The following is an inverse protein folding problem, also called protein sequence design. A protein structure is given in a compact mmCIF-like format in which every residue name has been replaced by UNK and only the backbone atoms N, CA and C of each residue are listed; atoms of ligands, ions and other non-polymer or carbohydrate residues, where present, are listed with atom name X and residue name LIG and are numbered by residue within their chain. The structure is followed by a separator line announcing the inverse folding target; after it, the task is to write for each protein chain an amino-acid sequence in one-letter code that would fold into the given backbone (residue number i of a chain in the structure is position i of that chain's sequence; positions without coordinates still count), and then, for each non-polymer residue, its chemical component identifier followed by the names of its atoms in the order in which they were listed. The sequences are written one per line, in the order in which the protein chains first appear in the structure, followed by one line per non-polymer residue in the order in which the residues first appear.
data_IF_728486030807
#
_entry.id   IF_728486030807
#
_cell.length_a   1.000
_cell.length_b   1.000
_cell.length_c   1.000
_cell.angle_alpha   90.00
_cell.angle_beta   90.00
_cell.angle_gamma   90.00
#
_symmetry.space_group_name_H-M   'P 1'
#
loop_
_entity.id
_entity.type
_entity.pdbx_description
1 polymer ?
#
# COMPACT_ATOMS: atom_id res chain seq x y z
N UNK A 1 17.69 19.44 17.98
CA UNK A 1 16.38 18.19 17.78
C UNK A 1 16.11 17.98 18.79
N UNK A 2 14.32 17.43 18.97
CA UNK A 2 14.30 16.86 20.36
C UNK A 2 14.56 14.98 20.04
N UNK A 3 14.62 14.26 20.98
CA UNK A 3 15.16 12.94 20.89
C UNK A 3 13.75 12.17 20.00
N UNK A 4 13.00 12.71 20.43
CA UNK A 4 11.52 11.76 19.40
C UNK A 4 11.76 12.22 17.74
N UNK A 5 12.21 13.68 17.20
CA UNK A 5 12.48 13.97 16.37
C UNK A 5 13.85 13.08 15.77
N UNK A 6 14.72 12.95 16.35
CA UNK A 6 15.97 11.86 15.72
C UNK A 6 15.62 10.47 15.96
N UNK A 7 15.13 10.01 16.68
CA UNK A 7 14.51 8.89 16.46
C UNK A 7 12.97 8.23 15.32
N UNK A 8 12.76 9.06 15.06
CA UNK A 8 12.00 9.33 13.61
C UNK A 8 12.85 8.94 12.39
N UNK A 9 13.48 10.27 11.88
CA UNK A 9 14.49 9.99 11.16
C UNK A 9 15.54 8.98 10.98
N UNK A 10 16.12 8.35 11.96
CA UNK A 10 16.92 7.50 12.35
C UNK A 10 16.30 5.88 11.49
N UNK A 11 14.64 5.83 12.17
CA UNK A 11 13.49 5.02 11.54
C UNK A 11 13.67 4.89 10.00
N UNK A 12 13.30 6.01 9.83
CA UNK A 12 12.92 6.47 8.59
C UNK A 12 14.00 5.89 7.26
N UNK A 13 15.45 6.84 8.05
CA UNK A 13 16.44 6.60 6.72
C UNK A 13 16.93 4.67 6.69
N UNK A 14 16.58 3.90 7.89
CA UNK A 14 17.16 2.73 7.92
C UNK A 14 16.10 2.00 7.33
N UNK A 15 14.51 2.65 6.89
CA UNK A 15 13.48 1.97 6.42
C UNK A 15 13.62 2.19 4.73
N UNK A 16 14.06 3.27 4.69
CA UNK A 16 15.15 3.90 3.04
C UNK A 16 16.22 2.77 2.60
N UNK A 17 17.01 2.85 3.79
CA UNK A 17 18.04 2.26 3.14
C UNK A 17 18.19 0.60 2.81
N UNK A 18 16.99 0.07 3.35
CA UNK A 18 16.48 -1.38 3.55
C UNK A 18 15.55 -1.78 2.14
N UNK A 19 14.70 -0.77 2.26
CA UNK A 19 14.12 -0.98 0.86
C UNK A 19 14.19 -0.73 -0.84
N UNK A 20 15.50 -0.06 -0.77
CA UNK A 20 16.15 0.30 -2.06
C UNK A 20 16.88 -0.75 -2.56
N UNK A 21 17.44 -1.50 -1.57
CA UNK A 21 18.15 -2.88 -2.42
C UNK A 21 17.63 -3.47 -3.24
N UNK A 22 16.62 -3.62 -3.45
CA UNK A 22 15.47 -4.47 -4.50
C UNK A 22 15.52 -3.75 -5.84
N UNK A 23 15.67 -2.35 -6.03
CA UNK A 23 15.60 -1.91 -7.10
C UNK A 23 16.84 -1.26 -8.01
N UNK A 24 17.92 -1.34 -7.66
CA UNK A 24 18.92 -1.91 -8.32
C UNK A 24 19.77 -2.82 -9.19
N UNK A 25 18.60 -3.35 -10.42
CA UNK A 25 19.43 -4.53 -11.01
C UNK A 25 20.08 -4.26 -12.36
N UNK A 26 19.87 -3.00 -13.06
CA UNK A 26 20.53 -2.93 -14.15
C UNK A 26 21.12 -1.51 -14.43
N UNK A 27 21.46 -0.42 -13.51
CA UNK A 27 21.96 1.18 -14.02
C UNK A 27 23.19 1.33 -13.06
N UNK A 28 23.27 0.74 -12.04
CA UNK A 28 23.95 1.15 -10.82
C UNK A 28 25.23 0.08 -10.71
N UNK A 29 26.11 -0.59 -11.56
CA UNK A 29 26.97 -1.34 -11.79
C UNK A 29 28.46 -0.58 -11.13
N UNK A 30 28.51 0.63 -10.64
CA UNK A 30 30.05 1.25 -10.87
C UNK A 30 29.43 2.60 -9.62
N UNK A 31 29.66 2.20 -8.24
CA UNK A 31 29.75 2.77 -7.41
C UNK A 31 29.84 1.95 -5.97
N UNK A 32 30.62 1.68 -5.67
CA UNK A 32 30.90 1.06 -4.17
C UNK A 32 31.48 2.29 -3.32
N UNK A 33 30.37 2.68 -2.99
CA UNK A 33 30.82 3.63 -1.84
C UNK A 33 29.44 3.60 -0.39
N UNK A 34 30.26 3.02 0.57
CA UNK A 34 28.69 2.75 1.75
C UNK A 34 28.42 4.04 2.55
N UNK A 35 27.83 4.99 1.59
CA UNK A 35 27.43 6.23 2.15
C UNK A 35 26.22 6.78 1.10
N UNK A 36 25.21 6.41 0.91
CA UNK A 36 23.93 6.71 0.38
C UNK A 36 24.10 8.16 1.01
N UNK A 37 23.98 9.24 0.15
CA UNK A 37 23.38 10.40 0.62
C UNK A 37 21.85 10.90 0.72
N UNK A 38 21.62 11.45 1.41
CA UNK A 38 19.87 11.87 1.47
C UNK A 38 19.15 12.24 0.00
N UNK A 39 20.49 12.78 -0.90
CA UNK A 39 20.33 13.30 -2.41
C UNK A 39 19.33 12.13 -3.27
N UNK A 40 19.69 11.01 -2.59
CA UNK A 40 19.59 10.37 -3.94
C UNK A 40 18.01 9.42 -4.13
N UNK A 41 16.97 9.60 -3.24
CA UNK A 41 15.61 9.76 -3.41
C UNK A 41 14.62 10.78 -3.55
N UNK A 42 14.93 11.73 -3.67
CA UNK A 42 14.50 13.06 -4.79
C UNK A 42 15.15 13.55 -5.67
N UNK A 43 16.54 12.91 -6.41
CA UNK A 43 17.21 12.96 -7.29
C UNK A 43 16.83 13.57 -9.00
N UNK A 44 15.41 13.06 -9.01
CA UNK A 44 14.36 13.37 -10.26
C UNK A 44 13.72 14.64 -9.83
N UNK A 45 13.41 15.07 -8.64
CA UNK A 45 12.76 16.32 -8.06
C UNK A 45 11.05 16.24 -8.64
N UNK A 46 10.79 15.17 -8.35
CA UNK A 46 9.25 14.84 -8.86
C UNK A 46 7.98 16.12 -8.22
N UNK A 47 8.58 16.04 -6.69
CA UNK A 47 7.77 16.95 -5.81
C UNK A 47 7.54 18.71 -6.34
N UNK A 48 8.81 18.88 -7.28
CA UNK A 48 8.67 19.97 -7.28
C UNK A 48 8.40 20.32 -8.92
N UNK A 49 8.90 18.83 -10.10
CA UNK A 49 8.74 18.73 -11.32
C UNK A 49 7.52 18.28 -11.77
N UNK A 50 6.91 17.53 -11.48
CA UNK A 50 6.38 16.20 -12.21
C UNK A 50 4.54 17.35 -11.83
N UNK A 51 4.26 17.73 -12.80
CA UNK A 51 2.48 18.20 -13.03
C UNK A 51 2.03 17.04 -12.10
N UNK A 52 1.02 17.63 -11.17
CA UNK A 52 -0.37 16.88 -10.70
C UNK A 52 -0.94 15.76 -11.75
N UNK A 53 -1.61 14.95 -11.57
CA UNK A 53 -2.65 13.71 -12.64
C UNK A 53 -3.18 15.28 -12.90
N UNK A 54 -3.53 15.49 -14.15
CA UNK A 54 -4.56 16.49 -14.93
C UNK A 54 -5.76 15.84 -15.29
N UNK A 55 -6.79 15.99 -15.45
CA UNK A 55 -7.91 15.50 -16.41
C UNK A 55 -7.45 15.11 -17.52
N UNK A 56 -6.61 16.25 -18.66
CA UNK A 56 -6.46 15.71 -19.26
C UNK A 56 -5.51 14.86 -19.69
N UNK A 57 -4.27 14.28 -18.72
CA UNK A 57 -3.62 13.12 -18.55
C UNK A 57 -4.29 11.83 -18.40
N UNK A 58 -5.26 12.09 -18.00
CA UNK A 58 -5.94 10.60 -17.04
C UNK A 58 -7.30 10.13 -18.06
N UNK A 59 -7.31 10.59 -19.12
CA UNK A 59 -8.61 10.28 -19.89
C UNK A 59 -9.19 9.18 -19.59
N UNK A 60 -10.19 9.24 -18.85
CA UNK A 60 -11.05 7.83 -18.19
C UNK A 60 -11.81 7.60 -19.26
N UNK A 61 -12.10 6.42 -19.61
CA UNK A 61 -12.81 5.57 -20.52
C UNK A 61 -13.29 4.29 -19.79
N UNK A 62 -12.92 3.92 -18.41
CA UNK A 62 -13.42 2.78 -17.66
C UNK A 62 -15.38 2.65 -17.57
N UNK A 63 -15.87 1.84 -17.88
CA UNK A 63 -17.10 1.70 -17.39
C UNK A 63 -17.46 1.75 -15.99
N UNK A 64 -18.24 2.15 -15.63
CA UNK A 64 -18.78 2.35 -14.49
C UNK A 64 -20.30 1.70 -13.97
N UNK A 65 -20.56 0.62 -13.02
CA UNK A 65 -21.71 -0.17 -12.49
C UNK A 65 -21.86 0.57 -11.24
N UNK A 66 -23.24 0.54 -10.72
CA UNK A 66 -23.38 0.48 -9.51
C UNK A 66 -23.58 -0.48 -9.19
N UNK A 67 -23.03 -1.62 -8.41
CA UNK A 67 -23.48 -2.57 -7.68
C UNK A 67 -24.45 -3.29 -7.49
N UNK A 68 -25.20 -2.15 -6.88
CA UNK A 68 -26.90 -2.84 -6.28
C UNK A 68 -27.76 -2.70 -8.04
N UNK A 69 -27.00 -2.74 -8.79
CA UNK A 69 -28.16 -2.89 -9.93
C UNK A 69 -27.57 -3.65 -11.07
N UNK A 70 -26.47 -4.74 -10.80
CA UNK A 70 -25.93 -5.88 -10.97
C UNK A 70 -26.03 -7.38 -10.31
N UNK A 71 -26.12 -8.30 -11.16
CA UNK A 71 -26.00 -9.18 -10.26
C UNK A 71 -24.63 -10.03 -10.57
N UNK A 72 -24.64 -11.40 -9.67
CA UNK A 72 -22.66 -11.54 -9.88
C UNK A 72 -23.24 -12.41 -11.17
N UNK A 73 -24.12 -13.46 -11.35
CA UNK A 73 -24.42 -13.89 -12.78
C UNK A 73 -23.91 -12.47 -14.36
N UNK A 74 -24.63 -11.72 -13.92
CA UNK A 74 -24.76 -10.53 -14.88
C UNK A 74 -23.37 -9.74 -14.81
N UNK A 75 -22.34 -10.14 -13.79
CA UNK A 75 -21.00 -9.66 -13.92
C UNK A 75 -19.98 -10.62 -14.21
N UNK A 76 -20.40 -11.59 -14.11
CA UNK A 76 -19.34 -12.68 -14.38
C UNK A 76 -19.56 -12.65 -16.17
N UNK A 77 -20.63 -12.98 -16.67
CA UNK A 77 -20.80 -12.99 -17.87
C UNK A 77 -20.25 -11.97 -18.99
N UNK A 78 -20.88 -10.28 -18.03
CA UNK A 78 -20.04 -9.17 -18.94
C UNK A 78 -18.87 -8.66 -18.75
N UNK A 79 -18.55 -9.28 -17.67
CA UNK A 79 -17.08 -8.66 -17.36
C UNK A 79 -15.73 -9.92 -17.21
N UNK A 80 -15.99 -11.05 -16.26
CA UNK A 80 -14.96 -11.39 -15.61
C UNK A 80 -14.95 -12.83 -17.06
N UNK A 81 -15.71 -13.27 -17.24
CA UNK A 81 -15.50 -14.26 -17.96
C UNK A 81 -14.68 -13.49 -19.29
N UNK A 82 -15.05 -12.30 -19.35
CA UNK A 82 -14.85 -11.49 -21.19
C UNK A 82 -13.51 -10.82 -20.67
N UNK A 83 -12.76 -11.02 -19.25
CA UNK A 83 -11.46 -9.95 -19.07
C UNK A 83 -12.06 -8.96 -19.08
N UNK A 84 -12.57 -8.41 -19.37
CA UNK A 84 -13.19 -6.92 -19.04
C UNK A 84 -13.03 -5.91 -18.04
N UNK A 85 -12.39 -4.69 -17.68
CA UNK A 85 -12.10 -3.85 -16.58
C UNK A 85 -13.55 -3.03 -16.55
N UNK A 86 -13.77 -3.27 -15.20
CA UNK A 86 -14.77 -2.25 -14.77
C UNK A 86 -15.25 -1.76 -13.37
N UNK A 87 -15.31 -0.66 -13.15
CA UNK A 87 -15.28 -0.14 -11.90
C UNK A 87 -16.79 0.00 -11.29
N UNK A 88 -16.56 -1.12 -10.30
CA UNK A 88 -17.75 -1.50 -9.28
C UNK A 88 -17.96 0.06 -8.25
N UNK A 89 -18.85 0.84 -8.26
CA UNK A 89 -19.42 1.50 -7.67
C UNK A 89 -20.48 1.06 -6.07
N UNK A 90 -20.73 1.93 -5.02
CA UNK A 90 -21.52 1.76 -3.85
C UNK A 90 -21.15 0.66 -3.38
N UNK A 91 -20.11 -0.22 -3.93
CA UNK A 91 -19.55 -1.79 -3.03
C UNK A 91 -19.18 -1.46 -1.62
N UNK A 92 -18.68 -0.19 -1.46
CA UNK A 92 -18.11 -0.09 0.22
C UNK A 92 -18.44 0.66 1.18
N UNK A 93 -19.97 1.29 0.54
CA UNK A 93 -21.00 2.10 1.44
C UNK A 93 -20.94 1.70 2.79
N UNK A 94 -21.48 0.48 2.66
CA UNK A 94 -21.60 -0.36 3.69
C UNK A 94 -20.69 -0.24 4.93
N UNK A 95 -19.40 -0.16 4.65
CA UNK A 95 -17.95 -0.71 5.20
C UNK A 95 -17.52 0.27 6.04
N UNK A 96 -17.22 0.05 7.48
CA UNK A 96 -16.83 0.72 8.40
C UNK A 96 -15.84 1.12 8.34
N UNK A 97 -15.52 1.18 7.58
CA UNK A 97 -13.64 1.48 6.86
C UNK A 97 -13.86 2.97 6.21
N UNK A 98 -14.64 3.19 5.39
CA UNK A 98 -15.51 4.17 5.10
C UNK A 98 -15.24 5.97 6.33
N UNK A 99 -15.35 5.71 7.39
CA UNK A 99 -15.05 6.30 8.93
C UNK A 99 -14.00 6.02 9.50
N UNK A 100 -13.69 4.85 10.19
CA UNK A 100 -12.57 4.22 10.98
C UNK A 100 -11.00 4.53 10.13
N UNK A 101 -11.05 4.31 9.35
CA UNK A 101 -9.68 4.56 8.04
C UNK A 101 -9.60 5.89 8.23
N UNK A 102 -8.99 6.80 9.06
CA UNK A 102 -8.85 8.10 8.79
C UNK A 102 -7.46 8.38 9.14
N UNK A 103 -6.48 9.45 8.42
CA UNK A 103 -5.09 9.44 9.58
C UNK A 103 -5.05 9.78 10.97
N UNK A 104 -6.45 10.28 11.55
CA UNK A 104 -5.78 10.19 13.22
C UNK A 104 -6.43 8.78 13.45
N UNK A 105 -7.45 8.11 13.16
CA UNK A 105 -8.35 7.17 13.55
C UNK A 105 -7.03 6.29 13.59
N UNK A 106 -6.08 6.18 12.44
CA UNK A 106 -5.45 4.73 12.23
C UNK A 106 -4.08 5.02 13.14
N UNK A 107 -3.92 6.62 13.41
CA UNK A 107 -2.58 7.08 13.77
C UNK A 107 -3.60 6.67 15.66
N UNK A 108 -4.35 7.01 16.43
CA UNK A 108 -4.65 6.57 17.42
C UNK A 108 -4.64 5.30 17.99
N UNK A 109 -5.30 4.30 17.05
CA UNK A 109 -5.66 2.49 17.19
C UNK A 109 -4.13 2.00 16.92
N UNK A 110 -3.75 2.35 15.59
CA UNK A 110 -2.25 1.80 15.65
C UNK A 110 -1.11 2.46 15.31
N UNK A 111 -1.38 3.59 16.27
CA UNK A 111 0.16 4.50 16.58
C UNK A 111 1.84 3.30 16.53
N UNK A 112 1.13 2.49 17.63
CA UNK A 112 2.84 1.56 17.62
C UNK A 112 3.20 0.12 16.69
N UNK A 113 2.10 0.03 15.95
CA UNK A 113 2.04 -1.51 15.29
C UNK A 113 3.03 -1.10 14.38
N UNK A 114 3.40 -2.01 13.61
CA UNK A 114 4.32 -2.00 12.38
C UNK A 114 4.08 -2.65 10.95
N UNK A 115 3.75 -1.76 9.99
CA UNK A 115 3.50 -2.03 8.61
C UNK A 115 4.28 -2.45 7.48
N UNK A 116 4.62 -3.32 7.09
CA UNK A 116 5.18 -3.27 5.45
C UNK A 116 5.16 -2.31 5.14
N UNK A 117 6.04 -1.74 4.21
CA UNK A 117 6.70 0.03 3.86
C UNK A 117 7.84 -0.91 2.45
N UNK A 118 7.96 -1.74 2.57
CA UNK A 118 8.79 -2.56 1.19
C UNK A 118 9.75 -3.60 2.01
N UNK A 119 10.60 -3.94 0.96
CA UNK A 119 11.49 -5.48 1.26
C UNK A 119 13.08 -5.35 0.97
N UNK A 120 13.37 -5.79 1.65
CA UNK A 120 15.36 -5.96 1.33
C UNK A 120 15.96 -6.84 0.46
N UNK A 121 16.85 -6.83 0.05
CA UNK A 121 17.71 -7.43 -0.86
C UNK A 121 17.31 -9.25 -0.07
N UNK A 122 17.71 -9.41 1.20
CA UNK A 122 17.76 -10.72 1.57
C UNK A 122 16.15 -11.11 1.76
N UNK A 123 15.02 -10.82 1.22
CA UNK A 123 13.82 -10.68 1.37
C UNK A 123 12.83 -10.51 2.50
N UNK A 124 13.54 -9.81 3.00
CA UNK A 124 12.90 -9.96 4.45
C UNK A 124 12.21 -8.17 4.52
N UNK A 125 10.46 -8.15 4.91
CA UNK A 125 10.05 -7.08 5.16
C UNK A 125 10.69 -5.97 6.00
N UNK A 126 10.61 -4.90 5.04
CA UNK A 126 11.33 -4.02 5.68
C UNK A 126 9.65 -2.67 6.32
N UNK A 127 9.40 -2.67 7.76
CA UNK A 127 8.86 -2.44 8.45
C UNK A 127 8.95 -0.93 9.21
N UNK A 128 7.89 -0.19 9.33
CA UNK A 128 7.71 1.32 9.88
C UNK A 128 6.46 0.58 10.96
N UNK A 129 6.69 2.09 12.25
CA UNK A 129 5.40 2.15 12.62
C UNK A 129 4.71 2.98 12.12
N UNK A 130 3.16 3.07 11.89
CA UNK A 130 2.37 3.52 12.00
C UNK A 130 2.49 5.13 12.33
N UNK A 131 2.67 5.42 13.43
CA UNK A 131 3.19 7.30 13.50
C UNK A 131 4.65 7.87 13.31
N UNK A 132 5.23 6.93 12.60
CA UNK A 132 6.85 7.19 11.61
C UNK A 132 6.35 7.50 10.30
N UNK A 133 5.49 6.10 10.03
CA UNK A 133 5.23 6.67 8.56
C UNK A 133 4.51 7.58 8.47
N UNK A 134 3.20 8.10 9.24
CA UNK A 134 2.08 9.13 8.81
C UNK A 134 2.83 10.51 9.20
N UNK A 135 4.31 10.71 10.02
CA UNK A 135 4.79 11.84 9.78
C UNK A 135 5.79 11.77 8.80
N UNK A 136 6.47 10.84 7.96
CA UNK A 136 6.84 10.64 7.17
C UNK A 136 6.52 11.19 5.54
N UNK A 137 4.86 10.55 5.44
CA UNK A 137 4.05 11.20 4.59
C UNK A 137 3.71 12.46 4.21
N UNK A 138 3.59 13.32 5.78
CA UNK A 138 3.44 14.55 5.94
C UNK A 138 4.86 15.04 4.84
N UNK A 139 5.58 15.16 5.32
CA UNK A 139 7.31 15.40 5.09
C UNK A 139 8.46 15.33 4.34
N UNK A 140 7.88 14.20 3.42
CA UNK A 140 8.83 13.69 2.05
C UNK A 140 8.17 14.25 0.88
N UNK A 141 9.81 14.62 0.28
CA UNK A 141 9.76 15.27 -0.96
C UNK A 141 10.09 13.98 -1.44
N UNK A 142 10.50 12.84 -1.54
CA UNK A 142 10.98 11.59 -2.31
C UNK A 142 10.23 11.56 -3.55
N UNK A 143 10.73 11.05 -4.52
CA UNK A 143 10.89 10.64 -6.02
C UNK A 143 9.51 9.84 -6.10
N UNK A 144 9.75 8.34 -5.47
CA UNK A 144 8.84 7.32 -5.07
C UNK A 144 8.60 6.92 -3.74
N UNK A 145 8.11 7.44 -2.59
CA UNK A 145 7.82 7.40 -1.29
C UNK A 145 7.99 6.29 -0.77
N UNK A 146 8.21 5.19 0.37
CA UNK A 146 7.65 4.33 0.89
C UNK A 146 6.55 4.41 0.60
N UNK A 147 5.84 2.97 0.62
CA UNK A 147 4.78 2.71 0.39
C UNK A 147 4.18 1.49 1.59
N UNK A 148 3.04 1.61 2.08
CA UNK A 148 2.75 0.63 3.10
C UNK A 148 1.74 -0.53 2.22
N UNK A 149 2.25 -1.88 2.42
CA UNK A 149 2.08 -3.16 1.26
C UNK A 149 1.76 -4.10 2.14
N UNK A 150 0.89 -4.29 3.10
CA UNK A 150 1.05 -4.93 4.23
C UNK A 150 0.08 -6.64 4.05
N UNK A 151 0.85 -7.78 3.73
CA UNK A 151 -0.17 -8.77 3.54
C UNK A 151 -0.70 -9.19 4.92
N UNK A 152 0.02 -9.10 5.95
CA UNK A 152 -0.14 -10.05 7.32
C UNK A 152 -0.56 -9.42 8.29
N UNK A 153 -1.56 -8.41 8.13
CA UNK A 153 -2.52 -7.33 8.69
C UNK A 153 -3.44 -8.56 9.69
N UNK A 154 -3.75 -9.22 8.73
CA UNK A 154 -4.72 -10.40 9.31
C UNK A 154 -4.64 -11.28 10.24
N UNK A 155 -3.06 -11.51 10.28
CA UNK A 155 -2.79 -12.93 11.16
C UNK A 155 -2.25 -12.06 12.41
N UNK A 156 -2.01 -11.06 12.41
CA UNK A 156 -1.03 -10.01 13.84
C UNK A 156 -2.35 -9.95 14.50
N UNK A 157 -2.32 -10.06 15.89
CA UNK A 157 -3.82 -9.80 16.86
C UNK A 157 -4.01 -8.32 17.39
N UNK A 158 -3.06 -7.52 16.93
CA UNK A 158 -3.70 -5.63 17.60
C UNK A 158 -3.94 -5.79 15.55
N UNK A 159 -3.55 -5.70 14.72
CA UNK A 159 -3.65 -5.35 13.21
C UNK A 159 -4.91 -5.95 12.84
N UNK A 160 -5.12 -7.15 13.38
CA UNK A 160 -6.37 -7.65 12.62
C UNK A 160 -7.91 -7.39 12.77
N UNK A 161 -8.02 -6.38 13.52
CA UNK A 161 -9.12 -5.78 13.64
C UNK A 161 -9.19 -4.68 12.47
N UNK A 162 -8.55 -4.95 11.82
CA UNK A 162 -8.68 -4.26 9.84
C UNK A 162 -9.89 -5.20 9.34
N UNK A 163 -9.88 -6.32 9.36
CA UNK A 163 -10.82 -7.07 9.17
C UNK A 163 -12.24 -6.73 8.99
N UNK A 164 -12.36 -6.65 10.57
CA UNK A 164 -13.94 -6.24 11.04
C UNK A 164 -14.35 -4.79 10.09
N UNK A 165 -13.56 -4.14 9.42
CA UNK A 165 -13.79 -2.90 8.51
C UNK A 165 -14.37 -3.23 6.99
N UNK A 166 -14.11 -4.27 6.74
CA UNK A 166 -14.62 -4.78 5.59
C UNK A 166 -15.23 -5.91 5.70
N UNK A 167 -15.67 -6.17 4.22
CA UNK A 167 -16.10 -7.25 3.97
C UNK A 167 -15.84 -7.80 2.33
N UNK A 168 -15.66 -9.27 2.10
CA UNK A 168 -15.29 -9.65 0.86
C UNK A 168 -16.79 -9.36 -0.36
N UNK A 169 -17.43 -8.63 -1.21
CA UNK A 169 -18.27 -7.95 -2.02
C UNK A 169 -18.71 -9.76 -2.35
N UNK A 170 -19.71 -9.92 -2.74
CA UNK A 170 -20.15 -11.17 -3.17
C UNK A 170 -19.79 -11.90 -4.96
N UNK A 171 -19.21 -10.35 -5.45
CA UNK A 171 -18.87 -11.09 -6.71
C UNK A 171 -17.34 -11.47 -6.82
N UNK A 172 -16.99 -11.68 -5.15
CA UNK A 172 -15.31 -12.44 -5.74
C UNK A 172 -15.17 -13.11 -4.11
N UNK A 173 -16.67 -13.78 -3.98
CA UNK A 173 -16.45 -15.01 -2.65
C UNK A 173 -16.11 -16.20 -2.73
N UNK A 174 -15.50 -16.37 -4.16
CA UNK A 174 -15.67 -18.04 -4.43
C UNK A 174 -14.15 -18.50 -3.95
N UNK A 175 -13.20 -17.18 -4.02
CA UNK A 175 -12.05 -17.79 -3.67
C UNK A 175 -10.77 -19.18 -3.49
N UNK A 176 -10.95 -19.36 -4.49
CA UNK A 176 -10.54 -21.00 -4.89
C UNK A 176 -9.30 -21.63 -4.10
N UNK A 177 -8.29 -20.41 -3.78
CA UNK A 177 -7.41 -20.59 -2.88
C UNK A 177 -7.64 -21.08 -1.47
N UNK A 178 -8.67 -20.48 -1.00
CA UNK A 178 -8.71 -21.10 0.45
C UNK A 178 -9.09 -22.71 0.73
N UNK A 179 -9.26 -23.81 -0.54
CA UNK A 179 -9.11 -24.66 -0.51
C UNK A 179 -7.40 -25.47 -0.30
N UNK A 180 -6.74 -24.18 -0.36
CA UNK A 180 -5.12 -24.98 -0.15
C UNK A 180 -4.73 -24.55 1.30
N UNK A 181 -3.70 -25.16 2.19
CA UNK A 181 -4.07 -24.93 3.86
C UNK A 181 -3.39 -23.40 3.89
N UNK A 182 -3.74 -22.83 4.89
CA UNK A 182 -3.26 -21.16 4.98
C UNK A 182 -2.10 -21.24 4.56
N UNK A 183 -1.61 -22.01 5.56
CA UNK A 183 0.21 -21.79 5.18
C UNK A 183 1.09 -21.89 4.10
N UNK A 184 0.41 -22.85 3.42
CA UNK A 184 0.90 -22.92 1.70
C UNK A 184 -0.04 -22.03 0.66
N UNK A 185 -0.96 -21.49 0.91
CA UNK A 185 -1.56 -20.49 0.09
C UNK A 185 -0.50 -18.87 0.05
N UNK A 186 -0.48 -18.87 -0.99
CA UNK A 186 0.47 -17.30 -1.27
C UNK A 186 -0.35 -16.17 -0.96
N UNK A 187 0.72 -14.87 -0.16
CA UNK A 187 -0.23 -14.10 0.09
C UNK A 187 -1.45 -13.09 -0.94
N UNK A 188 -2.61 -12.94 -0.62
CA UNK A 188 -3.69 -12.63 -1.35
C UNK A 188 -5.24 -11.82 -0.66
N UNK A 189 -4.40 -11.09 0.59
CA UNK A 189 -4.61 -9.38 0.64
C UNK A 189 -4.06 -8.53 1.06
N UNK A 190 -3.25 -7.41 1.00
CA UNK A 190 -3.33 -6.66 1.39
C UNK A 190 -3.81 -4.89 2.05
#
# INVERSE_FOLDING_TARGET
MSVSQYRLQRCILHAKHKARSGALSVLLLWKYNDELLEEDWSSAKYCETFETLSEKLTGDNIERVDASKITVEEFAEKYELRHVPVVLTGLTTCWSATRKWSIPMLLKKYRNQRFKCGEGDDGRSVKLKMKYFLEYMRQTVDDSPLYIFDSTFGERYKVRHLLEDYHVPEFFADDLFRYASENRRLPYRW
#
